data_IF_257596230142
#
_entry.id   IF_257596230142
#
_cell.length_a   1.000
_cell.length_b   1.000
_cell.length_c   1.000
_cell.angle_alpha   90.00
_cell.angle_beta   90.00
_cell.angle_gamma   90.00
#
_symmetry.space_group_name_H-M   'P 1'
#
loop_
_entity.id
_entity.type
_entity.pdbx_description
1 polymer ?
#
# COMPACT_ATOMS: atom_id res chain seq x y z
N UNK A 1 -16.38 5.22 21.85
CA UNK A 1 -15.40 4.21 20.84
C UNK A 1 -14.93 5.38 20.23
N UNK A 2 -13.54 5.81 20.33
CA UNK A 2 -12.84 6.82 19.82
C UNK A 2 -13.30 6.62 18.40
N UNK A 3 -13.43 8.21 17.41
CA UNK A 3 -13.26 8.13 16.16
C UNK A 3 -11.83 7.04 15.56
N UNK A 4 -10.60 7.47 16.09
CA UNK A 4 -9.32 6.46 16.04
C UNK A 4 -9.92 4.95 16.15
N UNK A 5 -10.62 4.57 17.18
CA UNK A 5 -10.71 3.43 17.58
C UNK A 5 -11.83 2.41 16.17
N UNK A 6 -12.60 3.53 16.09
CA UNK A 6 -13.76 2.90 14.76
C UNK A 6 -12.90 2.72 13.60
N UNK A 7 -12.03 4.24 13.31
CA UNK A 7 -11.46 3.92 12.08
C UNK A 7 -10.42 2.48 12.02
N UNK A 8 -9.74 2.52 12.88
CA UNK A 8 -8.74 1.15 12.75
C UNK A 8 -9.46 0.10 13.16
N UNK A 9 -10.53 -0.19 13.26
CA UNK A 9 -11.32 -0.78 13.66
C UNK A 9 -12.03 -1.64 12.09
N UNK A 10 -11.81 0.18 11.34
CA UNK A 10 -12.47 -0.30 9.98
C UNK A 10 -12.11 -0.74 8.87
N UNK A 11 -10.41 -0.45 9.04
CA UNK A 11 -9.58 -0.93 8.15
C UNK A 11 -9.30 -2.54 8.85
N UNK A 12 -9.24 -2.48 10.18
CA UNK A 12 -8.88 -4.22 10.13
C UNK A 12 -10.01 -4.98 9.19
N UNK A 13 -11.28 -4.73 9.44
CA UNK A 13 -12.38 -5.79 8.96
C UNK A 13 -12.03 -5.54 7.84
N UNK A 14 -11.79 -4.57 7.04
CA UNK A 14 -11.82 -4.74 5.32
C UNK A 14 -10.53 -5.44 4.95
N UNK A 15 -9.23 -5.25 5.73
CA UNK A 15 -8.11 -5.82 5.42
C UNK A 15 -8.17 -7.46 5.74
N UNK A 16 -8.63 -7.72 6.79
CA UNK A 16 -9.22 -9.01 7.15
C UNK A 16 -10.05 -9.94 6.62
N UNK A 17 -11.05 -9.44 5.50
CA UNK A 17 -12.04 -9.10 4.55
C UNK A 17 -11.21 -9.43 3.21
N UNK A 18 -10.16 -8.66 3.13
CA UNK A 18 -9.38 -8.68 1.65
C UNK A 18 -8.55 -10.48 1.59
N UNK A 19 -8.08 -10.39 2.80
CA UNK A 19 -7.07 -11.09 3.21
C UNK A 19 -7.54 -12.57 3.03
N UNK A 20 -8.68 -12.90 3.73
CA UNK A 20 -9.27 -14.23 3.94
C UNK A 20 -10.16 -14.82 2.82
N UNK A 21 -10.77 -13.42 1.77
CA UNK A 21 -11.09 -14.02 0.13
C UNK A 21 -9.61 -14.29 -0.67
N UNK A 22 -8.66 -13.36 -0.27
CA UNK A 22 -6.87 -14.14 -0.72
C UNK A 22 -6.47 -15.12 -0.25
N UNK A 23 -6.68 -15.89 1.09
CA UNK A 23 -6.55 -16.81 1.32
C UNK A 23 -7.17 -18.33 0.32
N UNK A 24 -8.64 -18.53 0.36
CA UNK A 24 -9.46 -18.71 -0.44
C UNK A 24 -9.50 -18.74 -1.75
N UNK A 25 -9.33 -17.96 -2.59
CA UNK A 25 -9.10 -17.31 -3.82
C UNK A 25 -7.97 -17.78 -4.34
N UNK A 26 -6.89 -17.87 -3.92
CA UNK A 26 -5.55 -17.58 -4.48
C UNK A 26 -4.52 -18.58 -3.78
N UNK A 27 -3.85 -18.65 -2.55
CA UNK A 27 -3.42 -18.61 -1.49
C UNK A 27 -3.54 -20.63 -1.81
N UNK A 28 -4.99 -20.94 -1.29
CA UNK A 28 -4.87 -22.45 -1.47
C UNK A 28 -5.57 -23.31 -2.47
N UNK A 29 -5.84 -22.02 -3.96
CA UNK A 29 -5.41 -22.20 -5.41
C UNK A 29 -3.76 -22.37 -6.03
N UNK A 30 -3.10 -22.54 -5.05
CA UNK A 30 -1.71 -22.55 -5.31
C UNK A 30 -1.46 -21.40 -6.68
N UNK A 31 -1.79 -20.37 -6.45
CA UNK A 31 -1.91 -19.37 -7.89
C UNK A 31 -0.31 -18.78 -7.73
N UNK A 32 -0.35 -18.30 -9.12
CA UNK A 32 1.55 -17.57 -9.02
C UNK A 32 1.78 -16.53 -7.82
N UNK A 33 3.06 -16.38 -7.51
CA UNK A 33 3.66 -15.89 -6.60
C UNK A 33 3.60 -14.55 -6.25
N UNK A 34 2.97 -13.71 -7.71
CA UNK A 34 3.07 -12.28 -7.78
C UNK A 34 1.49 -12.08 -6.96
N UNK A 35 0.45 -13.00 -6.88
CA UNK A 35 -0.49 -12.78 -6.53
C UNK A 35 -0.89 -13.19 -4.88
N UNK A 36 -0.35 -14.31 -4.66
CA UNK A 36 0.25 -14.46 -2.91
C UNK A 36 0.55 -13.13 -1.99
N UNK A 37 1.91 -12.61 -2.78
CA UNK A 37 2.51 -11.21 -2.50
C UNK A 37 1.57 -10.49 -1.54
N UNK A 38 0.71 -10.21 -2.84
CA UNK A 38 -0.21 -8.82 -2.05
C UNK A 38 -1.28 -9.35 -1.55
N UNK A 39 -1.97 -11.20 -1.40
CA UNK A 39 -2.37 -10.96 -0.53
C UNK A 39 -1.69 -11.21 0.89
N UNK A 40 -0.20 -11.61 1.28
CA UNK A 40 0.28 -11.14 2.45
C UNK A 40 0.56 -9.61 2.40
N UNK A 41 0.29 -9.03 1.79
CA UNK A 41 0.43 -7.57 2.15
C UNK A 41 -0.71 -7.01 2.84
N UNK A 42 -1.97 -7.85 2.10
CA UNK A 42 -3.16 -7.49 3.47
C UNK A 42 -3.23 -8.38 4.84
N UNK A 43 -2.55 -9.32 4.80
CA UNK A 43 -2.04 -9.63 6.09
C UNK A 43 -1.42 -9.17 6.74
N UNK A 44 -0.52 -7.96 6.23
CA UNK A 44 1.15 -7.05 7.01
C UNK A 44 -0.29 -5.54 7.64
N UNK A 45 -1.22 -5.62 6.65
CA UNK A 45 -1.89 -4.37 7.20
C UNK A 45 -3.28 -4.53 8.10
N UNK A 46 -4.10 -6.16 8.33
CA UNK A 46 -4.35 -6.12 9.28
C UNK A 46 -3.63 -6.94 10.30
N UNK A 47 -2.44 -7.30 10.55
CA UNK A 47 -1.54 -7.01 11.44
C UNK A 47 -1.49 -6.31 12.36
N UNK A 48 -1.16 -5.41 11.48
CA UNK A 48 -0.88 -3.88 12.12
C UNK A 48 -1.87 -2.92 12.43
N UNK A 49 -2.82 -3.15 11.84
CA UNK A 49 -4.22 -2.76 12.87
C UNK A 49 -4.58 -3.45 14.15
N UNK A 50 -4.36 -4.75 14.00
CA UNK A 50 -4.80 -5.66 15.22
C UNK A 50 -3.61 -4.93 16.38
N UNK A 51 -2.23 -4.36 16.47
CA UNK A 51 -1.79 -3.91 17.64
C UNK A 51 -1.97 -2.29 17.68
N UNK A 52 -2.65 -1.88 16.85
CA UNK A 52 -3.23 -0.78 17.34
C UNK A 52 -3.97 -0.87 18.29
N UNK A 53 -5.39 -1.43 17.69
CA UNK A 53 -6.52 -1.41 18.29
C UNK A 53 -6.08 -2.52 20.10
N UNK A 54 -5.13 -3.49 19.73
CA UNK A 54 -4.85 -3.89 21.13
C UNK A 54 -4.00 -2.97 21.85
N UNK A 55 -3.33 -2.03 21.85
CA UNK A 55 -2.85 -0.77 22.50
C UNK A 55 -3.73 0.05 23.03
N UNK A 56 -4.91 0.67 22.02
CA UNK A 56 -5.96 1.46 22.72
C UNK A 56 -6.82 0.71 23.59
N UNK A 57 -7.01 -0.96 23.39
CA UNK A 57 -7.70 -1.35 24.31
C UNK A 57 -6.86 -2.14 25.79
N UNK A 58 -5.80 -1.35 25.63
CA UNK A 58 -5.15 -2.19 26.96
C UNK A 58 -4.22 -1.04 27.81
N UNK A 59 -3.67 -0.03 26.48
CA UNK A 59 -2.96 0.99 27.84
C UNK A 59 -4.11 2.33 27.49
N UNK A 60 -4.88 2.43 26.42
CA UNK A 60 -5.59 3.87 26.45
C UNK A 60 -4.81 4.33 25.23
N UNK A 61 -3.45 4.33 24.86
CA UNK A 61 -3.02 4.81 24.21
C UNK A 61 -1.99 3.92 22.97
N UNK A 62 -1.48 4.64 22.01
CA UNK A 62 -0.29 4.10 21.12
C UNK A 62 0.61 5.03 21.57
N UNK A 63 1.59 4.56 21.70
CA UNK A 63 3.32 4.45 21.87
C UNK A 63 4.02 5.27 20.63
N UNK A 64 4.46 6.68 21.46
CA UNK A 64 4.59 7.74 20.96
C UNK A 64 6.32 6.90 20.19
N UNK A 65 7.15 7.51 18.38
CA UNK A 65 7.96 6.71 18.35
C UNK A 65 7.69 5.27 17.87
N UNK A 66 8.84 4.16 17.33
CA UNK A 66 8.61 3.14 16.78
C UNK A 66 7.85 1.89 17.66
N UNK A 67 6.79 1.51 16.74
CA UNK A 67 6.19 0.44 17.19
C UNK A 67 5.98 -0.86 16.33
N UNK A 68 5.24 -1.80 17.07
CA UNK A 68 5.07 -3.07 16.28
C UNK A 68 3.97 -2.91 14.67
N UNK A 69 3.23 -1.88 15.07
CA UNK A 69 1.85 -1.48 14.06
C UNK A 69 2.66 -1.13 13.07
N UNK A 70 4.15 -0.21 12.96
CA UNK A 70 4.45 0.00 11.96
C UNK A 70 5.21 -0.99 11.15
N UNK A 71 5.86 -2.49 11.89
CA UNK A 71 6.57 -2.80 10.83
C UNK A 71 5.17 -4.11 9.70
N UNK A 72 4.05 -4.22 10.52
CA UNK A 72 2.66 -4.40 9.73
C UNK A 72 2.62 -3.45 8.19
N UNK A 73 2.55 -2.10 8.35
CA UNK A 73 2.77 -1.32 7.44
C UNK A 73 3.67 -1.41 6.84
N UNK A 74 5.00 -1.58 6.92
CA UNK A 74 6.40 -1.65 6.22
C UNK A 74 6.18 -3.00 5.38
N UNK A 75 5.78 -4.10 6.36
CA UNK A 75 5.41 -5.36 5.33
C UNK A 75 4.63 -5.36 4.20
N UNK A 76 3.61 -4.58 4.51
CA UNK A 76 2.59 -4.46 3.39
C UNK A 76 3.19 -4.08 2.23
N UNK A 77 3.85 -2.42 2.56
CA UNK A 77 4.18 -1.88 1.17
C UNK A 77 5.43 -2.65 0.64
N UNK A 78 6.02 -3.68 1.66
CA UNK A 78 7.30 -4.16 0.97
C UNK A 78 6.99 -5.69 0.30
N UNK A 79 5.86 -6.19 0.74
CA UNK A 79 5.22 -6.70 -0.32
C UNK A 79 4.24 -6.35 -1.63
N UNK A 80 3.74 -5.36 -1.83
CA UNK A 80 3.78 -4.75 -2.76
C UNK A 80 4.64 -4.17 -4.32
N UNK A 81 5.87 -3.40 -3.23
CA UNK A 81 6.40 -3.50 -4.19
C UNK A 81 7.54 -4.75 -4.34
N UNK A 82 7.97 -5.58 -3.55
CA UNK A 82 8.13 -6.63 -4.33
C UNK A 82 7.48 -7.31 -5.39
N UNK A 83 6.02 -7.37 -5.01
CA UNK A 83 5.49 -8.33 -5.98
C UNK A 83 5.97 -7.47 -7.39
N UNK A 84 5.41 -6.04 -7.47
CA UNK A 84 6.28 -5.39 -8.94
C UNK A 84 7.19 -5.44 -9.30
N UNK A 85 8.18 -4.85 -8.52
CA UNK A 85 9.76 -4.75 -8.77
C UNK A 85 10.52 -6.17 -9.05
N UNK A 86 9.73 -7.17 -7.85
CA UNK A 86 10.37 -8.54 -7.91
C UNK A 86 9.69 -9.46 -9.65
N UNK A 87 8.48 -9.28 -9.71
CA UNK A 87 7.81 -10.18 -11.01
C UNK A 87 7.19 -9.57 -11.80
N UNK A 88 6.91 -8.45 -11.75
CA UNK A 88 6.38 -7.47 -12.99
C UNK A 88 7.39 -6.70 -13.71
N UNK A 89 8.18 -6.15 -13.34
CA UNK A 89 9.09 -4.49 -13.62
C UNK A 89 9.80 -6.22 -14.88
N UNK A 90 10.49 -7.27 -14.25
CA UNK A 90 11.52 -8.23 -15.20
C UNK A 90 10.58 -8.50 -16.51
N UNK A 91 9.51 -8.66 -16.35
CA UNK A 91 8.73 -8.79 -17.66
C UNK A 91 7.96 -7.85 -18.43
N UNK A 92 8.36 -6.61 -18.16
CA UNK A 92 7.54 -5.63 -18.07
C UNK A 92 8.72 -4.58 -18.93
N UNK A 93 9.93 -4.66 -18.62
CA UNK A 93 11.11 -3.71 -18.40
C UNK A 93 12.67 -4.27 -19.03
N UNK A 94 12.58 -4.37 -20.47
CA UNK A 94 14.32 -5.07 -20.98
C UNK A 94 15.15 -3.81 -20.55
N UNK A 95 15.12 -2.84 -19.92
CA UNK A 95 16.02 -2.16 -19.72
C UNK A 95 16.55 -0.84 -20.97
N UNK A 96 15.25 -1.41 -22.14
CA UNK A 96 16.15 -0.59 -23.58
C UNK A 96 15.86 1.09 -22.54
N UNK A 97 16.67 1.77 -23.71
CA UNK A 97 16.83 3.11 -23.80
C UNK A 97 15.64 3.75 -24.34
N UNK A 98 14.51 3.20 -24.88
CA UNK A 98 13.43 3.50 -25.10
C UNK A 98 11.95 3.67 -24.36
N UNK A 99 12.24 2.94 -23.28
CA UNK A 99 11.23 2.90 -21.72
C UNK A 99 12.00 4.10 -20.83
N UNK A 100 13.18 4.25 -21.02
CA UNK A 100 13.81 5.52 -20.17
C UNK A 100 12.79 6.22 -19.55
N UNK A 101 11.99 7.04 -20.92
CA UNK A 101 10.93 7.96 -20.32
C UNK A 101 10.12 7.75 -19.28
N UNK A 102 9.32 6.38 -19.53
CA UNK A 102 8.70 5.99 -18.43
C UNK A 102 9.21 5.58 -16.73
N UNK A 103 10.45 5.86 -17.43
CA UNK A 103 11.38 5.21 -15.65
C UNK A 103 11.35 6.41 -15.21
N UNK A 104 11.94 7.34 -15.99
CA UNK A 104 12.18 8.48 -15.33
C UNK A 104 10.15 9.14 -15.04
N UNK A 105 9.69 9.17 -15.76
CA UNK A 105 7.96 9.64 -15.06
C UNK A 105 8.01 8.81 -14.05
N UNK A 106 8.04 7.55 -13.89
CA UNK A 106 7.89 6.79 -12.30
C UNK A 106 7.76 7.80 -11.05
N UNK A 107 8.99 8.57 -11.32
CA UNK A 107 9.23 9.02 -9.96
C UNK A 107 8.78 10.50 -9.30
N UNK A 108 7.67 10.68 -10.41
CA UNK A 108 6.41 11.41 -9.87
C UNK A 108 5.77 11.34 -8.47
N UNK A 109 5.21 10.04 -9.06
CA UNK A 109 4.78 9.59 -7.65
C UNK A 109 5.52 9.43 -5.89
N UNK A 110 6.66 8.67 -6.17
CA UNK A 110 7.52 8.80 -4.85
C UNK A 110 7.47 10.60 -4.64
N UNK A 111 8.10 10.83 -5.50
CA UNK A 111 8.50 12.73 -5.33
C UNK A 111 7.07 13.49 -4.55
N UNK A 112 6.23 13.27 -4.82
CA UNK A 112 4.97 13.81 -4.87
C UNK A 112 4.75 12.99 -3.37
N UNK A 113 5.06 11.64 -2.62
CA UNK A 113 4.63 11.28 -1.68
C UNK A 113 5.29 11.71 -0.20
N UNK A 114 6.59 11.54 -0.98
CA UNK A 114 7.68 12.25 -0.22
C UNK A 114 7.91 13.39 0.64
N UNK A 115 7.23 14.37 -0.86
CA UNK A 115 7.16 16.03 -0.76
C UNK A 115 6.28 16.09 0.65
N UNK A 116 5.13 15.63 0.20
CA UNK A 116 3.98 15.54 0.95
C UNK A 116 4.06 15.50 2.24
N UNK A 117 4.26 14.35 2.55
CA UNK A 117 4.62 14.05 4.23
C UNK A 117 5.99 15.20 4.76
N UNK A 118 7.07 14.72 3.91
CA UNK A 118 8.12 15.60 4.66
C UNK A 118 8.23 17.51 4.87
N UNK A 119 7.25 17.70 3.71
CA UNK A 119 6.93 19.09 4.36
C UNK A 119 6.40 19.59 5.55
N UNK A 120 5.88 18.47 6.12
CA UNK A 120 5.44 18.90 7.72
C UNK A 120 6.70 18.71 8.09
N UNK A 121 8.28 18.82 8.27
CA UNK A 121 9.10 19.44 9.02
C UNK A 121 9.42 20.71 9.25
N UNK A 122 8.72 21.17 7.98
CA UNK A 122 8.98 22.99 7.68
C UNK A 122 8.07 23.23 8.83
N UNK A 123 7.17 23.11 9.73
CA UNK A 123 5.72 23.50 10.29
C UNK A 123 5.91 22.87 11.70
N UNK A 124 6.91 21.60 12.11
CA UNK A 124 6.47 21.27 13.49
C UNK A 124 7.95 20.77 13.49
N UNK A 125 8.15 20.44 14.80
CA UNK A 125 9.47 20.53 15.12
C UNK A 125 9.67 18.60 15.20
N UNK A 126 10.71 18.13 14.68
CA UNK A 126 11.01 16.69 14.71
C UNK A 126 10.88 16.05 15.83
N UNK A 127 9.96 14.89 16.17
CA UNK A 127 9.47 14.32 16.96
C UNK A 127 9.81 12.37 16.93
N UNK A 128 10.50 11.71 17.51
CA UNK A 128 10.22 9.95 17.12
C UNK A 128 9.86 9.70 16.26
N UNK A 129 7.97 10.03 16.01
CA UNK A 129 6.81 9.50 15.72
C UNK A 129 7.21 9.70 14.21
N UNK A 130 7.56 11.32 13.83
CA UNK A 130 7.69 11.07 12.70
C UNK A 130 8.66 10.74 12.01
N UNK A 131 9.75 10.43 12.91
CA UNK A 131 11.21 10.59 12.05
C UNK A 131 10.74 8.75 11.54
N UNK A 132 9.92 7.79 12.72
CA UNK A 132 10.11 6.73 12.02
C UNK A 132 9.14 6.76 11.03
N UNK A 133 7.87 7.29 10.53
CA UNK A 133 6.97 7.08 9.78
C UNK A 133 7.39 7.71 8.55
N UNK A 134 8.60 8.47 8.50
CA UNK A 134 9.37 8.68 7.25
C UNK A 134 10.19 7.62 6.51
N UNK A 135 10.57 6.70 7.69
CA UNK A 135 10.94 5.60 7.21
C UNK A 135 9.37 4.15 6.46
N UNK A 136 8.86 5.07 7.09
CA UNK A 136 7.57 4.27 6.40
C UNK A 136 6.96 4.68 5.27
N UNK A 137 7.09 6.05 5.29
CA UNK A 137 6.18 6.47 3.88
C UNK A 137 7.80 6.62 2.56
N UNK A 138 8.66 6.33 2.91
CA UNK A 138 10.13 6.02 2.19
C UNK A 138 9.84 4.52 1.71
N UNK A 139 8.89 3.46 2.34
CA UNK A 139 9.01 2.34 1.76
C UNK A 139 7.43 2.16 0.68
N UNK A 140 6.30 3.76 1.20
CA UNK A 140 5.45 3.61 0.44
C UNK A 140 5.88 4.00 -0.91
N UNK A 141 6.75 5.23 -0.59
CA UNK A 141 7.48 5.54 -1.93
C UNK A 141 8.12 5.28 -3.40
N UNK A 142 8.79 4.22 -2.48
CA UNK A 142 8.84 2.71 -3.44
C UNK A 142 8.15 2.04 -4.26
N UNK A 143 7.02 1.57 -3.23
CA UNK A 143 5.96 0.64 -3.64
C UNK A 143 5.47 1.55 -4.96
N UNK A 144 5.04 3.12 -4.56
CA UNK A 144 4.40 3.73 -5.23
C UNK A 144 4.89 4.30 -6.78
N UNK A 145 5.88 4.10 -7.05
CA UNK A 145 7.03 3.80 -8.16
C UNK A 145 6.58 3.30 -8.88
N UNK A 146 6.42 1.74 -8.68
CA UNK A 146 6.12 0.83 -9.67
C UNK A 146 5.09 0.43 -10.05
N UNK A 147 4.03 0.72 -8.97
CA UNK A 147 2.15 0.72 -9.41
C UNK A 147 2.28 2.04 -10.67
N UNK A 148 2.46 3.26 -10.78
CA UNK A 148 2.76 4.21 -11.49
C UNK A 148 3.66 4.06 -12.81
N UNK A 149 4.50 3.27 -12.62
CA UNK A 149 5.58 2.79 -13.96
C UNK A 149 4.43 1.57 -14.46
N UNK A 150 3.88 1.11 -13.86
CA UNK A 150 3.22 -0.29 -14.95
C UNK A 150 2.15 -0.21 -14.96
N UNK A 151 1.44 1.23 -14.54
CA UNK A 151 0.22 2.65 -14.98
C UNK A 151 0.27 2.93 -16.47
N UNK A 152 1.66 3.44 -16.23
CA UNK A 152 2.15 4.54 -17.65
C UNK A 152 2.89 3.84 -18.55
N UNK A 153 3.61 2.53 -18.41
CA UNK A 153 4.64 1.82 -19.19
C UNK A 153 3.60 1.08 -20.23
N UNK A 154 3.88 1.33 -21.72
CA UNK A 154 3.42 0.75 -22.94
C UNK A 154 3.73 -0.97 -22.77
N UNK A 155 1.99 -1.36 -23.45
CA UNK A 155 2.05 -2.82 -23.30
C UNK A 155 3.48 -3.51 -24.18
N UNK A 156 4.04 -4.22 -23.26
CA UNK A 156 5.30 -5.35 -24.12
C UNK A 156 4.39 -6.68 -24.71
N UNK A 157 4.36 -6.93 -25.80
CA UNK A 157 4.52 -8.55 -26.70
C UNK A 157 3.10 -9.16 -26.43
N UNK A 158 2.38 -9.28 -24.75
CA UNK A 158 1.95 -10.27 -24.18
C UNK A 158 0.72 -9.99 -23.57
N UNK A 159 0.48 -8.04 -23.37
CA UNK A 159 -0.94 -7.61 -22.92
C UNK A 159 -0.63 -7.47 -21.12
N UNK A 160 0.00 -8.55 -20.64
CA UNK A 160 0.52 -8.43 -19.26
C UNK A 160 -0.27 -7.30 -18.24
N UNK A 161 0.93 -5.87 -18.89
CA UNK A 161 0.68 -5.25 -18.10
C UNK A 161 -0.78 -4.21 -18.05
N UNK A 162 -0.81 -3.94 -19.10
CA UNK A 162 -2.14 -3.18 -19.65
C UNK A 162 -3.33 -4.26 -18.74
N UNK A 163 -3.26 -5.53 -19.07
CA UNK A 163 -4.45 -6.34 -18.05
C UNK A 163 -4.46 -5.86 -16.49
N UNK A 164 -2.95 -5.86 -15.61
CA UNK A 164 -3.09 -4.96 -14.25
C UNK A 164 -2.74 -3.74 -13.63
N UNK A 165 -3.66 -2.98 -14.85
CA UNK A 165 -3.61 -1.24 -14.21
C UNK A 165 -4.22 -0.67 -13.96
N UNK A 166 -5.69 -1.78 -13.26
CA UNK A 166 -6.73 -1.33 -12.15
C UNK A 166 -6.16 -1.56 -10.78
N UNK A 167 -5.88 -2.93 -11.00
CA UNK A 167 -5.22 -3.22 -9.59
C UNK A 167 -3.63 -2.54 -9.44
N UNK A 168 -3.20 -1.99 -10.44
CA UNK A 168 -1.71 -0.87 -9.85
C UNK A 168 -2.64 0.68 -9.53
N UNK A 169 -3.42 1.34 -10.06
CA UNK A 169 -4.15 2.15 -9.88
C UNK A 169 -4.52 2.23 -8.51
N UNK A 170 -5.31 1.36 -7.90
CA UNK A 170 -5.89 0.88 -6.71
C UNK A 170 -4.76 0.53 -5.73
N UNK A 171 -3.90 0.13 -5.98
CA UNK A 171 -2.27 -0.45 -4.99
C UNK A 171 -1.47 1.60 -5.06
N UNK A 172 -1.66 2.18 -6.32
CA UNK A 172 -0.86 3.63 -5.77
C UNK A 172 -1.79 4.59 -5.22
N UNK A 173 -3.49 4.05 -5.68
CA UNK A 173 -4.72 5.22 -4.58
C UNK A 173 -4.31 4.80 -2.75
N UNK A 174 -3.77 3.20 -2.64
CA UNK A 174 -3.91 2.87 -1.53
C UNK A 174 -2.34 3.54 -0.89
N UNK A 175 -1.24 3.39 -1.31
CA UNK A 175 -0.22 4.36 -1.08
C UNK A 175 -0.58 5.46 -0.54
N UNK A 176 -0.88 6.63 -1.79
CA UNK A 176 -1.41 7.74 -1.36
C UNK A 176 -2.36 8.05 -0.63
N UNK A 177 -3.04 7.27 0.27
CA UNK A 177 -4.66 7.50 1.46
C UNK A 177 -3.88 7.10 2.44
N UNK A 178 -3.06 5.99 2.56
CA UNK A 178 -1.81 5.74 3.36
C UNK A 178 -0.98 6.72 4.00
N UNK A 179 -0.42 7.37 3.22
CA UNK A 179 0.33 8.50 3.73
C UNK A 179 -0.30 9.75 3.90
N UNK A 180 -1.81 10.15 3.55
CA UNK A 180 -2.58 10.88 3.55
C UNK A 180 -3.10 10.49 5.30
N UNK A 181 -3.21 8.86 5.95
CA UNK A 181 -3.76 8.48 7.10
C UNK A 181 -2.44 9.05 7.92
N UNK A 182 -1.28 8.67 7.38
CA UNK A 182 -0.02 8.72 8.34
C UNK A 182 0.20 10.37 8.91
N UNK A 183 -0.41 10.80 7.29
CA UNK A 183 -0.01 12.77 7.78
C UNK A 183 -0.86 12.97 8.68
N UNK A 184 -2.10 12.41 8.68
CA UNK A 184 -3.49 12.99 9.84
C UNK A 184 -2.85 12.59 11.16
N UNK A 185 -2.49 11.54 11.62
CA UNK A 185 -2.23 10.99 12.86
C UNK A 185 -1.06 12.09 13.11
N UNK A 186 -0.33 12.11 12.35
CA UNK A 186 1.00 13.47 12.95
C UNK A 186 0.50 14.72 13.09
N UNK A 187 -0.46 15.08 12.56
CA UNK A 187 -1.10 16.52 12.32
C UNK A 187 -2.49 16.25 13.55
N UNK A 188 -2.33 15.56 14.10
CA UNK A 188 -3.49 14.98 15.00
C UNK A 188 -4.92 15.00 14.49
N UNK A 189 -5.36 14.96 13.41
CA UNK A 189 -6.46 16.10 12.79
C UNK A 189 -7.28 14.42 12.70
N UNK A 190 -8.23 14.23 13.51
CA UNK A 190 -9.34 13.16 13.36
C UNK A 190 -10.49 12.95 12.11
N UNK A 191 -10.84 14.49 11.35
CA UNK A 191 -11.82 14.04 10.21
C UNK A 191 -10.63 13.66 9.22
N UNK A 192 -9.55 13.88 8.98
CA UNK A 192 -8.67 13.75 8.36
C UNK A 192 -8.47 12.09 8.19
N UNK A 193 -8.39 11.79 9.29
CA UNK A 193 -7.58 10.21 10.10
C UNK A 193 -8.66 9.38 9.48
N UNK A 194 -10.16 9.85 9.44
CA UNK A 194 -11.46 9.54 9.62
C UNK A 194 -11.96 8.67 8.28
N UNK A 195 -11.90 10.20 7.34
CA UNK A 195 -11.53 10.31 5.97
C UNK A 195 -11.04 9.36 5.24
N UNK A 196 -9.32 9.41 5.46
CA UNK A 196 -8.52 8.56 4.89
C UNK A 196 -8.46 6.96 5.34
N UNK A 197 -8.60 6.77 6.56
CA UNK A 197 -8.78 5.41 7.01
C UNK A 197 -9.64 4.98 6.05
N UNK A 198 -10.95 5.37 5.99
CA UNK A 198 -12.46 4.92 5.23
C UNK A 198 -11.41 4.70 3.59
N UNK A 199 -11.16 5.58 3.11
CA UNK A 199 -10.25 5.37 1.79
C UNK A 199 -9.30 4.14 2.01
N UNK A 200 -8.40 4.23 2.30
CA UNK A 200 -7.30 2.68 3.09
C UNK A 200 -8.54 1.74 2.99
N UNK A 201 -9.39 1.67 3.81
CA UNK A 201 -10.32 0.30 3.92
C UNK A 201 -11.34 -0.03 2.66
N UNK A 202 -11.14 0.96 1.92
CA UNK A 202 -11.90 0.75 0.41
C UNK A 202 -10.71 0.30 -0.39
N UNK A 203 -9.95 0.57 -0.15
CA UNK A 203 -8.62 -0.10 -0.98
C UNK A 203 -8.52 -1.23 -0.69
N UNK A 204 -8.39 -1.85 0.61
CA UNK A 204 -7.82 -3.14 1.30
C UNK A 204 -8.85 -4.03 0.60
N UNK A 205 -10.50 -3.67 0.39
CA UNK A 205 -11.72 -4.69 0.16
C UNK A 205 -11.47 -4.97 -1.31
N UNK A 206 -10.89 -3.97 -2.73
CA UNK A 206 -11.32 -4.09 -3.96
C UNK A 206 -9.89 -4.63 -4.40
N UNK A 207 -8.58 -4.12 -3.99
CA UNK A 207 -7.07 -4.91 -4.47
C UNK A 207 -7.24 -5.86 -5.02
N UNK A 208 -7.47 -7.14 -3.92
CA UNK A 208 -7.53 -8.53 -4.19
C UNK A 208 -8.45 -9.09 -5.06
N UNK A 209 -9.82 -8.79 -5.22
CA UNK A 209 -10.87 -9.17 -6.27
C UNK A 209 -10.36 -8.47 -7.35
N UNK A 210 -10.11 -7.46 -7.11
CA UNK A 210 -9.81 -6.62 -8.74
C UNK A 210 -8.51 -7.76 -9.36
N UNK A 211 -7.63 -7.64 -8.20
CA UNK A 211 -6.01 -8.57 -9.11
C UNK A 211 -6.46 -9.78 -9.34
N UNK A 212 -7.26 -10.18 -8.73
CA UNK A 212 -7.68 -11.30 -9.78
C UNK A 212 -8.38 -11.63 -10.69
N UNK A 213 -9.23 -11.15 -10.81
CA UNK A 213 -10.06 -10.71 -12.16
C UNK A 213 -9.23 -10.39 -13.00
N UNK A 214 -8.34 -9.26 -12.97
CA UNK A 214 -7.22 -9.25 -14.08
C UNK A 214 -6.01 -10.45 -14.49
N UNK A 215 -5.64 -11.24 -13.55
CA UNK A 215 -4.82 -12.10 -13.26
C UNK A 215 -5.39 -13.61 -14.12
N UNK A 216 -6.72 -13.37 -14.09
CA UNK A 216 -7.23 -14.62 -14.87
C UNK A 216 -7.05 -14.31 -16.26
N UNK A 217 -7.16 -13.14 -16.89
CA UNK A 217 -7.18 -13.33 -18.20
C UNK A 217 -5.41 -13.41 -18.78
N UNK A 218 -4.65 -13.36 -17.54
CA UNK A 218 -3.51 -14.19 -17.98
C UNK A 218 -3.36 -15.65 -18.61
N UNK A 219 -4.48 -15.93 -18.13
CA UNK A 219 -4.06 -17.50 -18.13
C UNK A 219 -5.06 -18.34 -19.71
N UNK A 220 -5.73 -16.77 -20.38
CA UNK A 220 -6.54 -17.15 -21.39
C UNK A 220 -5.68 -16.79 -23.11
N UNK A 221 -4.89 -15.36 -22.81
CA UNK A 221 -3.58 -15.44 -23.83
C UNK A 221 -2.71 -16.51 -24.07
#
# INVERSE_FOLDING_TARGET
MSIEMITDLTILLCSQIGFLYGVFTILIKQRPLYLKMVVLAMACMMVSRIYVILQYLTKGDVPDGFNLGMLGLLGCFLFLFSANYGMIDGLADDGSAEFMKYRLISFIAPAVLLAGYCSLYFFRSADTGMIMYTIVVFFIALSARYHFKHIIFPDIEFGVVRLIRGYNAVALLLCLFTTLFIISVVTENSIMYLVTGILVSLCCLIIIPLLKKEATKWTTI
#
